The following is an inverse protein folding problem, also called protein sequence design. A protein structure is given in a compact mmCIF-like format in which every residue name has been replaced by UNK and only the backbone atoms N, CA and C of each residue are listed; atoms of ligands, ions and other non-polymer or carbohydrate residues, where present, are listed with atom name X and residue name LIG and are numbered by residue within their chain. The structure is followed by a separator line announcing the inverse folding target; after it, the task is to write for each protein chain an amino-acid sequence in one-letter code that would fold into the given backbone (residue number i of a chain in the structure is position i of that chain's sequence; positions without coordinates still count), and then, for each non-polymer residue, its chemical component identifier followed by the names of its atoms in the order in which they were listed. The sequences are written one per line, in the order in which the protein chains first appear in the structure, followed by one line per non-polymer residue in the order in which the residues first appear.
data_IF_481182256052
#
_entry.id   IF_481182256052
#
_cell.length_a   1.000
_cell.length_b   1.000
_cell.length_c   1.000
_cell.angle_alpha   90.00
_cell.angle_beta   90.00
_cell.angle_gamma   90.00
#
_symmetry.space_group_name_H-M   'P 1'
#
loop_
_entity.id
_entity.type
_entity.pdbx_description
1 polymer ?
#
# COMPACT_ATOMS: atom_id res chain seq x y z
N UNK A 1 100.28 25.23 -22.20
CA UNK A 1 100.11 24.27 -23.13
C UNK A 1 98.99 23.55 -22.44
N UNK A 2 98.18 23.37 -23.18
CA UNK A 2 96.44 22.62 -22.42
C UNK A 2 96.42 21.39 -22.45
N UNK A 3 96.13 20.58 -22.15
CA UNK A 3 94.64 19.99 -22.57
C UNK A 3 93.78 19.12 -21.59
N UNK A 4 92.31 19.18 -21.83
CA UNK A 4 91.51 19.03 -21.44
C UNK A 4 90.95 17.58 -20.88
N UNK A 5 90.15 17.05 -19.60
CA UNK A 5 89.01 15.99 -19.98
C UNK A 5 87.84 16.67 -19.39
N UNK A 6 86.56 15.90 -19.74
CA UNK A 6 85.57 17.09 -19.85
C UNK A 6 84.54 16.03 -18.04
N UNK A 7 84.25 17.41 -18.04
CA UNK A 7 82.68 17.10 -17.06
C UNK A 7 81.86 16.83 -17.47
N UNK A 8 80.79 15.72 -18.40
CA UNK A 8 80.18 15.30 -19.16
C UNK A 8 78.86 16.93 -19.07
N UNK A 9 78.19 17.40 -19.73
CA UNK A 9 77.32 18.14 -19.92
C UNK A 9 76.31 17.52 -20.37
N UNK A 10 75.02 17.23 -20.11
CA UNK A 10 74.09 17.30 -20.80
C UNK A 10 72.95 17.11 -20.41
N UNK A 11 72.34 18.82 -19.89
CA UNK A 11 70.77 19.20 -19.90
C UNK A 11 70.31 18.04 -20.71
N UNK A 12 69.48 17.28 -20.20
CA UNK A 12 68.13 16.80 -21.00
C UNK A 12 66.87 17.23 -20.47
N UNK A 13 66.40 18.43 -20.03
CA UNK A 13 65.22 18.85 -20.22
C UNK A 13 64.00 17.86 -20.68
N UNK A 14 63.67 16.87 -20.15
CA UNK A 14 62.82 15.99 -21.00
C UNK A 14 61.30 17.28 -20.81
N UNK A 15 61.23 17.57 -22.46
CA UNK A 15 60.03 18.07 -23.09
C UNK A 15 58.57 17.50 -22.19
N UNK A 16 57.48 18.73 -21.96
CA UNK A 16 56.71 17.58 -21.20
C UNK A 16 55.79 17.07 -21.99
N UNK A 17 55.40 16.05 -22.22
CA UNK A 17 54.79 15.14 -23.09
C UNK A 17 53.57 15.75 -23.49
N UNK A 18 53.10 16.67 -23.91
CA UNK A 18 51.87 17.69 -23.74
C UNK A 18 50.68 16.79 -24.85
N UNK A 19 51.30 15.81 -26.29
CA UNK A 19 50.65 15.18 -26.73
C UNK A 19 49.87 13.89 -26.08
N UNK A 20 50.31 13.26 -25.32
CA UNK A 20 49.43 12.13 -24.18
C UNK A 20 48.67 12.86 -23.37
N UNK A 21 48.83 13.88 -22.72
CA UNK A 21 47.96 14.61 -21.77
C UNK A 21 46.55 15.20 -22.49
N UNK A 22 46.92 15.86 -23.81
CA UNK A 22 46.02 16.12 -25.04
C UNK A 22 45.12 14.83 -25.17
N UNK A 23 45.54 13.82 -25.72
CA UNK A 23 45.07 12.79 -26.01
C UNK A 23 44.17 12.14 -24.41
N UNK A 24 44.34 11.57 -23.37
CA UNK A 24 43.91 11.78 -21.82
C UNK A 24 42.79 12.65 -22.23
N UNK A 25 42.74 14.11 -22.15
CA UNK A 25 41.89 14.96 -21.73
C UNK A 25 40.45 14.94 -23.08
N UNK A 26 41.08 14.44 -24.32
CA UNK A 26 39.79 14.36 -25.28
C UNK A 26 39.03 12.92 -25.30
N UNK A 27 40.44 11.90 -24.55
CA UNK A 27 39.16 10.61 -23.94
C UNK A 27 38.55 10.83 -22.76
N UNK A 28 38.86 11.64 -21.78
CA UNK A 28 37.78 12.05 -20.61
C UNK A 28 36.39 12.65 -21.44
N UNK A 29 37.00 13.54 -22.00
CA UNK A 29 36.00 14.44 -22.80
C UNK A 29 34.95 13.29 -23.57
N UNK A 30 35.42 12.57 -24.28
CA UNK A 30 34.50 11.61 -25.16
C UNK A 30 33.56 11.14 -23.88
N UNK A 31 34.12 9.67 -23.01
CA UNK A 31 33.51 9.32 -21.84
C UNK A 31 32.66 9.89 -21.05
N UNK A 32 32.37 11.63 -21.11
CA UNK A 32 31.81 12.55 -20.24
C UNK A 32 30.60 12.53 -21.46
N UNK A 33 30.75 12.83 -22.21
CA UNK A 33 29.84 13.31 -23.15
C UNK A 33 28.66 11.46 -23.22
N UNK A 34 29.40 10.66 -23.54
CA UNK A 34 28.30 9.30 -23.32
C UNK A 34 27.66 8.81 -22.28
N UNK A 35 28.21 9.30 -21.05
CA UNK A 35 28.03 9.16 -19.76
C UNK A 35 26.45 10.54 -19.29
N UNK A 36 26.66 11.50 -20.14
CA UNK A 36 25.99 12.40 -20.50
C UNK A 36 24.43 12.08 -21.05
N UNK A 37 24.76 11.74 -22.13
CA UNK A 37 23.76 10.94 -23.53
C UNK A 37 23.08 9.71 -22.11
N UNK A 38 23.70 8.98 -21.93
CA UNK A 38 23.20 7.52 -21.38
C UNK A 38 22.49 8.07 -20.25
N UNK A 39 22.64 9.10 -19.15
CA UNK A 39 22.00 9.24 -18.23
C UNK A 39 20.63 10.15 -18.20
N UNK A 40 20.64 11.39 -19.70
CA UNK A 40 19.71 11.79 -20.26
C UNK A 40 18.68 10.75 -20.45
N UNK A 41 19.20 9.72 -21.22
CA UNK A 41 17.89 9.05 -22.04
C UNK A 41 17.14 7.78 -21.11
N UNK A 42 18.31 7.95 -19.89
CA UNK A 42 17.72 7.13 -18.98
C UNK A 42 16.84 7.55 -18.04
N UNK A 43 17.06 9.42 -17.68
CA UNK A 43 15.75 10.24 -17.03
C UNK A 43 14.77 10.40 -17.89
N UNK A 44 14.80 10.93 -19.28
CA UNK A 44 13.54 10.78 -20.20
C UNK A 44 13.05 9.71 -20.01
N UNK A 45 13.24 8.53 -20.37
CA UNK A 45 12.84 7.20 -20.01
C UNK A 45 11.97 6.68 -18.43
N UNK A 46 12.92 6.97 -17.95
CA UNK A 46 12.00 6.99 -16.02
C UNK A 46 10.85 7.77 -16.14
N UNK A 47 11.09 9.46 -17.16
CA UNK A 47 9.97 10.24 -17.06
C UNK A 47 8.63 9.93 -17.71
N UNK A 48 8.70 9.61 -18.73
CA UNK A 48 7.70 9.11 -19.56
C UNK A 48 6.90 7.59 -18.93
N UNK A 49 7.53 6.57 -18.48
CA UNK A 49 7.17 5.25 -17.62
C UNK A 49 6.16 6.05 -16.29
N UNK A 50 6.92 7.06 -15.72
CA UNK A 50 6.54 7.38 -14.30
C UNK A 50 4.95 8.23 -15.15
N UNK A 51 5.27 9.21 -16.07
CA UNK A 51 4.05 9.49 -16.94
C UNK A 51 3.08 8.66 -16.96
N UNK A 52 2.60 7.67 -18.13
CA UNK A 52 2.49 6.45 -18.17
C UNK A 52 1.73 6.12 -16.49
N UNK A 53 1.93 5.73 -15.54
CA UNK A 53 1.90 5.15 -14.56
C UNK A 53 0.98 5.86 -13.67
N UNK A 54 1.60 7.47 -14.24
CA UNK A 54 0.17 8.54 -13.43
C UNK A 54 -0.82 8.70 -14.28
N UNK A 55 -0.89 8.19 -15.21
CA UNK A 55 -2.38 8.11 -16.20
C UNK A 55 -2.93 7.36 -16.08
N UNK A 56 -2.48 5.88 -15.86
CA UNK A 56 -2.99 4.72 -15.19
C UNK A 56 -4.07 4.69 -14.18
N UNK A 57 -3.04 5.50 -13.16
CA UNK A 57 -3.52 6.31 -11.60
C UNK A 57 -4.52 6.95 -11.43
N UNK A 58 -4.63 8.09 -12.66
CA UNK A 58 -5.78 8.83 -12.55
C UNK A 58 -6.99 7.88 -13.53
N UNK A 59 -6.55 7.12 -13.92
CA UNK A 59 -7.96 6.43 -14.82
C UNK A 59 -8.77 5.73 -13.74
N UNK A 60 -7.81 4.73 -12.79
CA UNK A 60 -8.24 3.63 -12.06
C UNK A 60 -9.10 4.66 -11.20
N UNK A 61 -9.20 5.71 -10.39
CA UNK A 61 -9.05 6.46 -9.54
C UNK A 61 -10.43 7.26 -9.95
N UNK A 62 -10.42 7.82 -11.42
CA UNK A 62 -11.80 8.18 -11.86
C UNK A 62 -12.94 6.97 -11.83
N UNK A 63 -12.32 5.75 -12.10
CA UNK A 63 -12.97 4.69 -12.60
C UNK A 63 -13.65 4.29 -11.07
N UNK A 64 -12.71 4.70 -9.87
CA UNK A 64 -13.46 3.74 -8.86
C UNK A 64 -14.51 4.95 -8.50
N UNK A 65 -13.89 6.32 -8.77
CA UNK A 65 -15.64 7.52 -8.23
C UNK A 65 -16.18 7.41 -8.72
N UNK A 66 -16.47 6.96 -10.16
CA UNK A 66 -17.47 6.41 -10.95
C UNK A 66 -18.91 5.66 -10.54
N UNK A 67 -17.91 4.62 -10.16
CA UNK A 67 -18.13 3.10 -9.63
C UNK A 67 -19.41 3.55 -7.83
N UNK A 68 -18.48 4.22 -7.38
CA UNK A 68 -18.70 4.90 -5.86
C UNK A 68 -20.07 5.57 -6.23
N UNK A 69 -20.41 6.73 -7.01
CA UNK A 69 -21.63 7.32 -7.72
C UNK A 69 -22.54 6.63 -8.26
N UNK A 70 -22.27 5.74 -8.88
CA UNK A 70 -23.14 4.43 -9.60
C UNK A 70 -24.20 3.56 -8.53
N UNK A 71 -23.46 3.07 -7.24
CA UNK A 71 -23.30 1.80 -6.67
C UNK A 71 -24.37 2.88 -5.36
N UNK A 72 -23.75 4.08 -5.22
CA UNK A 72 -24.84 4.83 -4.16
C UNK A 72 -26.61 5.25 -5.00
N UNK A 73 -26.16 5.66 -6.00
CA UNK A 73 -27.34 5.55 -7.08
C UNK A 73 -28.41 4.36 -6.89
N UNK A 74 -27.64 2.98 -7.25
CA UNK A 74 -28.28 2.06 -7.56
C UNK A 74 -28.66 1.77 -5.86
N UNK A 75 -28.51 1.92 -4.78
CA UNK A 75 -28.80 1.66 -3.20
C UNK A 75 -29.90 2.46 -2.95
N UNK A 76 -29.62 4.02 -3.72
CA UNK A 76 -30.78 4.98 -3.38
C UNK A 76 -32.21 3.92 -3.79
N UNK A 77 -31.58 3.51 -5.18
CA UNK A 77 -33.03 2.85 -5.69
C UNK A 77 -33.46 1.95 -5.28
N UNK A 78 -32.52 0.73 -4.61
CA UNK A 78 -33.20 -0.11 -4.09
C UNK A 78 -33.95 0.32 -2.83
N UNK A 79 -33.78 0.97 -2.16
CA UNK A 79 -34.26 1.54 -1.31
C UNK A 79 -35.31 1.99 -1.00
N UNK A 80 -36.03 3.04 -2.10
CA UNK A 80 -37.22 3.24 -2.87
C UNK A 80 -38.03 2.14 -3.34
N UNK A 81 -37.31 0.81 -4.03
CA UNK A 81 -37.99 -0.51 -3.77
C UNK A 81 -38.66 -1.10 -3.15
N UNK A 82 -37.37 -0.84 -1.83
CA UNK A 82 -37.65 -1.97 -0.52
C UNK A 82 -38.97 -1.27 -0.04
N UNK A 83 -39.17 -0.09 -0.21
CA UNK A 83 -40.43 0.73 0.92
C UNK A 83 -41.54 0.69 0.46
N UNK A 84 -42.36 -0.27 -0.83
CA UNK A 84 -42.89 -0.23 -1.49
C UNK A 84 -43.49 -1.60 -1.60
N UNK A 85 -42.22 -2.51 -1.78
CA UNK A 85 -42.34 -3.80 -2.63
C UNK A 85 -42.91 -4.88 -1.47
N UNK A 86 -42.89 -5.97 -1.91
CA UNK A 86 -42.95 -7.61 -0.74
C UNK A 86 -41.84 -7.72 -0.22
N UNK A 87 -42.18 -9.06 0.49
CA UNK A 87 -40.81 -9.45 1.54
C UNK A 87 -39.97 -10.12 0.63
N UNK A 88 -40.37 -10.66 -0.25
CA UNK A 88 -39.18 -11.78 -1.39
C UNK A 88 -38.21 -10.09 -2.37
N UNK A 89 -38.70 -8.98 -2.17
CA UNK A 89 -38.17 -7.83 -3.12
C UNK A 89 -37.42 -7.33 -2.35
N UNK A 90 -38.10 -7.01 -0.77
CA UNK A 90 -36.93 -6.59 -0.14
C UNK A 90 -35.98 -7.47 0.54
N UNK A 91 -36.00 -9.03 0.07
CA UNK A 91 -34.56 -9.33 0.36
C UNK A 91 -34.08 -9.67 -0.59
N UNK A 92 -34.14 -9.61 -1.72
CA UNK A 92 -33.04 -9.32 -2.60
C UNK A 92 -32.26 -8.17 -2.85
N UNK A 93 -32.99 -7.02 -2.76
CA UNK A 93 -32.88 -5.26 -2.44
C UNK A 93 -31.69 -5.58 -1.18
N UNK A 94 -31.90 -6.09 -0.47
CA UNK A 94 -31.14 -6.11 1.05
C UNK A 94 -29.49 -7.08 0.53
N UNK A 95 -30.14 -8.15 -0.52
CA UNK A 95 -28.67 -9.18 -0.69
C UNK A 95 -27.92 -7.92 -1.63
N UNK A 96 -28.40 -7.51 -2.12
CA UNK A 96 -27.98 -6.39 -3.84
C UNK A 96 -26.85 -5.24 -2.75
N UNK A 97 -27.59 -4.55 -2.00
CA UNK A 97 -27.35 -3.76 -0.90
C UNK A 97 -26.10 -4.35 -0.34
N UNK A 98 -25.84 -5.33 0.32
CA UNK A 98 -24.83 -6.16 0.79
C UNK A 98 -23.90 -6.16 0.02
N UNK A 99 -23.81 -6.89 -1.67
CA UNK A 99 -23.11 -7.43 -1.68
C UNK A 99 -22.13 -5.90 -1.93
N UNK A 100 -23.12 -4.48 -2.90
CA UNK A 100 -22.50 -3.64 -2.89
C UNK A 100 -21.72 -2.81 -1.50
N UNK A 101 -21.98 -2.75 -0.85
CA UNK A 101 -21.25 -2.30 0.42
C UNK A 101 -20.14 -3.14 0.73
N UNK A 102 -20.17 -4.35 0.31
CA UNK A 102 -19.04 -5.45 0.59
C UNK A 102 -17.81 -5.03 -0.12
N UNK A 103 -17.94 -4.97 -1.04
CA UNK A 103 -17.69 -4.31 -2.15
C UNK A 103 -16.22 -3.37 -2.40
N UNK A 104 -17.42 -2.38 -2.11
CA UNK A 104 -16.85 -0.78 -1.39
C UNK A 104 -15.87 -0.97 -0.08
N UNK A 105 -16.18 -1.80 0.79
CA UNK A 105 -15.19 -1.88 2.16
C UNK A 105 -14.07 -2.62 1.69
N UNK A 106 -13.83 -3.61 0.37
CA UNK A 106 -13.01 -4.78 0.16
C UNK A 106 -12.18 -3.80 -0.29
N UNK A 107 -12.44 -2.33 -0.86
CA UNK A 107 -11.84 -2.07 -2.04
C UNK A 107 -10.90 -0.55 -1.29
N UNK A 108 -11.75 -0.27 -0.08
CA UNK A 108 -11.11 0.78 1.15
C UNK A 108 -10.34 -0.16 1.69
N UNK A 109 -10.21 -1.09 1.99
CA UNK A 109 -8.85 -1.80 2.98
C UNK A 109 -8.11 -2.28 2.05
N UNK A 110 -8.57 -2.82 0.69
CA UNK A 110 -6.95 -2.73 -0.04
C UNK A 110 -6.23 -0.89 -0.14
N UNK A 111 -6.83 0.01 -0.68
CA UNK A 111 -6.68 0.94 -0.89
C UNK A 111 -5.61 1.65 0.61
N UNK A 112 -5.61 1.21 1.63
CA UNK A 112 -5.44 1.70 2.89
C UNK A 112 -3.99 0.93 2.92
N UNK A 113 -4.28 -0.06 2.54
CA UNK A 113 -2.91 -1.64 2.55
C UNK A 113 -1.98 -1.01 1.58
N UNK A 114 -2.47 -0.37 0.42
CA UNK A 114 -1.10 0.08 -0.33
C UNK A 114 -0.83 1.15 -0.11
N UNK A 115 -0.71 1.71 0.96
CA UNK A 115 -0.43 2.71 1.42
C UNK A 115 1.57 2.43 1.98
N UNK A 116 2.30 3.15 1.38
CA UNK A 116 3.71 2.94 2.19
C UNK A 116 4.06 3.30 3.33
N UNK A 117 3.47 4.69 4.07
CA UNK A 117 3.66 4.66 5.40
C UNK A 117 2.65 4.72 5.76
N UNK A 118 2.25 4.31 6.44
CA UNK A 118 1.00 4.98 7.54
C UNK A 118 1.01 5.12 8.73
N UNK A 119 -0.35 5.42 9.82
CA UNK A 119 -0.39 5.87 11.02
C UNK A 119 -1.20 5.20 11.94
N UNK A 120 -1.62 5.51 12.83
CA UNK A 120 -2.45 4.76 14.06
C UNK A 120 -3.56 5.40 13.62
N UNK A 121 -4.00 6.81 12.84
CA UNK A 121 -4.89 7.06 12.34
C UNK A 121 -5.50 5.87 11.01
N UNK A 122 -4.43 5.55 10.66
CA UNK A 122 -5.19 4.86 9.03
C UNK A 122 -5.48 3.75 9.72
N UNK A 123 -4.70 3.41 10.48
CA UNK A 123 -5.42 1.70 11.51
C UNK A 123 -6.83 1.63 12.08
N UNK A 124 -7.16 2.69 12.53
CA UNK A 124 -8.07 3.65 13.31
C UNK A 124 -9.03 3.27 12.09
N UNK A 125 -9.12 3.89 11.14
CA UNK A 125 -9.93 3.88 10.05
C UNK A 125 -10.36 2.41 9.81
N UNK A 126 -9.29 1.74 9.39
CA UNK A 126 -9.53 0.38 8.94
C UNK A 126 -10.40 -0.33 9.82
N UNK A 127 -10.05 -0.54 10.97
CA UNK A 127 -11.01 -1.05 11.87
C UNK A 127 -12.14 -0.51 12.48
N UNK A 128 -12.47 0.74 12.67
CA UNK A 128 -14.19 1.73 11.96
C UNK A 128 -14.94 1.11 10.64
N UNK A 129 -14.30 0.87 9.86
CA UNK A 129 -15.09 0.64 8.26
C UNK A 129 -15.56 -0.90 8.57
N UNK A 130 -13.83 -1.64 9.02
CA UNK A 130 -14.55 -3.10 9.57
C UNK A 130 -15.37 -3.33 10.20
N UNK A 131 -15.46 -2.64 11.41
CA UNK A 131 -16.96 -2.66 12.47
C UNK A 131 -18.43 -2.25 11.48
N UNK A 132 -18.52 -0.81 10.71
CA UNK A 132 -19.48 -0.49 9.96
C UNK A 132 -19.79 -1.51 9.40
N UNK A 133 -19.30 -2.36 8.42
CA UNK A 133 -19.46 -3.58 7.50
C UNK A 133 -20.12 -4.38 8.59
N UNK A 134 -19.50 -5.21 9.29
CA UNK A 134 -20.19 -5.91 10.54
C UNK A 134 -21.57 -5.84 10.66
N UNK A 135 -21.70 -4.32 11.35
CA UNK A 135 -22.96 -3.88 12.06
C UNK A 135 -24.40 -3.75 10.84
N UNK A 136 -23.74 -3.47 9.61
CA UNK A 136 -24.86 -3.54 8.29
C UNK A 136 -24.85 -4.79 8.25
N UNK A 137 -23.96 -6.03 8.17
CA UNK A 137 -24.70 -7.48 7.67
C UNK A 137 -25.01 -7.98 8.48
N UNK A 138 -25.27 -7.57 10.14
CA UNK A 138 -25.96 -8.29 11.25
C UNK A 138 -27.41 -7.20 11.39
N UNK A 139 -27.52 -6.14 10.44
CA UNK A 139 -28.70 -5.34 10.47
C UNK A 139 -29.41 -6.28 9.00
N UNK A 140 -28.89 -6.17 7.94
CA UNK A 140 -29.61 -7.27 7.06
C UNK A 140 -29.89 -8.25 7.19
N UNK A 141 -28.87 -9.06 8.36
CA UNK A 141 -29.50 -10.81 8.82
C UNK A 141 -30.53 -10.32 9.70
N UNK A 142 -30.58 -9.36 10.52
CA UNK A 142 -31.93 -9.59 11.60
C UNK A 142 -33.26 -8.86 10.18
N UNK A 143 -32.82 -8.20 9.55
CA UNK A 143 -34.16 -7.11 8.78
C UNK A 143 -34.79 -8.67 7.58
N UNK A 144 -33.71 -9.48 7.35
CA UNK A 144 -34.03 -10.58 6.51
C UNK A 144 -34.86 -11.79 7.04
N UNK A 145 -34.81 -12.05 8.70
CA UNK A 145 -35.25 -12.96 8.78
C UNK A 145 -33.88 -14.49 8.81
N UNK A 146 -33.23 -14.09 7.94
CA UNK A 146 -32.14 -14.66 7.14
C UNK A 146 -31.03 -14.73 7.80
N UNK A 147 -29.84 -16.06 8.26
CA UNK A 147 -28.60 -15.31 9.23
C UNK A 147 -27.85 -14.91 8.36
N UNK A 148 -27.83 -14.03 7.48
CA UNK A 148 -26.60 -13.29 6.59
C UNK A 148 -25.67 -12.81 7.26
N UNK A 149 -24.93 -13.28 7.96
CA UNK A 149 -23.86 -12.34 8.48
C UNK A 149 -22.45 -12.12 7.61
N UNK A 150 -21.51 -11.16 7.65
CA UNK A 150 -20.28 -11.32 6.86
C UNK A 150 -19.46 -12.05 7.40
N UNK A 151 -19.60 -13.27 6.12
CA UNK A 151 -18.65 -14.10 6.08
C UNK A 151 -17.25 -14.53 6.70
N UNK A 152 -17.14 -15.52 7.17
CA UNK A 152 -15.70 -15.54 8.74
C UNK A 152 -14.46 -15.19 7.68
N UNK A 153 -14.02 -15.39 6.88
CA UNK A 153 -13.24 -15.33 5.77
C UNK A 153 -12.61 -13.72 5.50
N UNK A 154 -13.91 -13.04 5.14
CA UNK A 154 -13.75 -11.41 5.12
C UNK A 154 -13.24 -10.79 6.22
N UNK A 155 -13.72 -11.47 7.67
CA UNK A 155 -13.53 -10.72 9.13
C UNK A 155 -11.86 -10.86 8.64
N UNK A 156 -11.83 -12.50 8.72
CA UNK A 156 -10.09 -12.57 8.67
C UNK A 156 -8.91 -11.83 8.12
N UNK A 157 -9.68 -11.91 6.86
CA UNK A 157 -8.89 -11.39 5.68
C UNK A 157 -8.81 -9.88 6.15
N UNK A 158 -9.93 -8.97 6.49
CA UNK A 158 -9.64 -7.48 6.67
C UNK A 158 -8.74 -7.25 8.24
N UNK A 159 -9.05 -8.39 9.22
CA UNK A 159 -8.03 -8.18 10.75
C UNK A 159 -6.55 -8.31 10.64
N UNK A 160 -6.25 -9.39 9.10
CA UNK A 160 -5.02 -10.11 8.78
C UNK A 160 -4.55 -9.02 8.38
N UNK A 161 -4.81 -8.35 7.02
CA UNK A 161 -4.87 -6.99 6.64
C UNK A 161 -4.39 -6.21 7.30
N UNK A 162 -4.94 -5.35 8.52
CA UNK A 162 -4.50 -4.51 9.46
C UNK A 162 -3.01 -5.01 10.14
N UNK A 163 -2.83 -5.81 10.51
CA UNK A 163 -2.20 -6.69 11.07
C UNK A 163 -0.37 -6.39 10.47
N UNK A 164 -0.30 -7.01 8.62
CA UNK A 164 0.58 -6.48 7.77
C UNK A 164 0.84 -4.88 7.46
N UNK A 165 -0.40 -4.42 7.91
CA UNK A 165 -0.14 -2.87 7.42
C UNK A 165 0.82 -2.40 8.64
N UNK A 166 0.45 -2.93 9.85
CA UNK A 166 0.96 -2.48 11.15
C UNK A 166 2.23 -2.88 11.54
N UNK A 167 2.88 -4.10 11.00
CA UNK A 167 3.76 -4.72 10.41
C UNK A 167 5.02 -3.61 9.35
N UNK A 168 4.30 -3.45 8.77
CA UNK A 168 4.71 -2.68 7.09
C UNK A 168 5.18 -1.16 7.82
N UNK A 169 4.17 -0.71 8.87
CA UNK A 169 4.23 0.69 9.13
C UNK A 169 5.03 0.69 10.59
N UNK A 170 5.85 -0.12 11.43
CA UNK A 170 6.25 -0.60 12.57
C UNK A 170 5.55 0.03 13.46
N UNK A 171 3.76 -0.25 13.92
CA UNK A 171 3.20 0.18 14.35
C UNK A 171 3.11 -0.74 15.79
N UNK A 172 3.28 -0.34 16.85
CA UNK A 172 3.31 -1.51 18.23
C UNK A 172 2.51 -1.90 18.78
N UNK A 173 2.66 -3.21 18.50
CA UNK A 173 1.21 -4.50 19.06
C UNK A 173 0.43 -3.59 19.99
N UNK A 174 0.64 -3.16 21.15
CA UNK A 174 0.09 -2.60 22.06
C UNK A 174 -1.08 -1.57 22.06
N UNK A 175 -0.46 -0.72 20.83
CA UNK A 175 -1.68 0.38 20.06
C UNK A 175 -2.38 -0.42 19.42
N UNK A 176 -1.73 -0.94 18.81
CA UNK A 176 -2.53 -1.57 17.26
C UNK A 176 -3.83 -2.74 18.09
N UNK A 177 -3.96 -3.12 19.25
CA UNK A 177 -4.73 -4.27 19.67
C UNK A 177 -5.88 -3.28 20.84
N UNK A 178 -5.15 -1.80 21.06
CA UNK A 178 -6.05 -1.40 21.97
C UNK A 178 -6.80 -0.22 20.58
N UNK A 179 -6.48 -0.35 19.81
CA UNK A 179 -7.55 0.70 18.60
C UNK A 179 -8.35 -1.04 18.42
N UNK A 180 -7.87 -2.09 17.82
CA UNK A 180 -8.66 -2.91 17.56
C UNK A 180 -9.80 -3.05 18.67
N UNK A 181 -9.31 -3.69 19.79
CA UNK A 181 -10.66 -4.07 21.07
C UNK A 181 -11.60 -2.61 21.16
N UNK A 182 -10.87 -1.83 20.72
CA UNK A 182 -12.20 -0.45 21.25
C UNK A 182 -13.35 0.16 19.88
N UNK A 183 -12.14 -0.64 18.78
CA UNK A 183 -13.26 -0.37 17.63
C UNK A 183 -14.52 -1.64 17.50
N UNK A 184 -13.37 -2.85 17.74
CA UNK A 184 -13.98 -3.99 17.16
C UNK A 184 -14.95 -5.04 18.55
N UNK A 185 -14.05 -4.91 19.15
CA UNK A 185 -14.79 -5.36 20.61
C UNK A 185 -14.04 -6.80 20.55
N UNK A 186 -14.00 -7.28 21.82
CA UNK A 186 -13.30 -8.69 21.99
C UNK A 186 -13.67 -10.04 21.47
N UNK A 187 -15.22 -9.82 21.01
CA UNK A 187 -15.93 -10.78 20.09
C UNK A 187 -15.60 -11.68 19.11
N UNK A 188 -15.55 -9.93 18.56
CA UNK A 188 -15.02 -9.62 17.06
C UNK A 188 -13.84 -10.11 16.43
N UNK A 189 -12.89 -9.22 17.71
CA UNK A 189 -11.93 -9.99 17.36
C UNK A 189 -10.72 -11.41 17.74
N UNK A 190 -11.52 -11.61 18.43
CA UNK A 190 -11.47 -13.22 19.43
C UNK A 190 -11.73 -14.37 18.01
N UNK A 191 -12.69 -14.16 17.24
CA UNK A 191 -12.85 -14.85 15.93
C UNK A 191 -11.87 -15.11 15.29
N UNK A 192 -11.89 -13.31 14.71
CA UNK A 192 -11.04 -13.21 13.50
C UNK A 192 -10.06 -12.88 13.33
N UNK A 193 -8.90 -13.33 14.62
CA UNK A 193 -7.43 -13.10 14.60
C UNK A 193 -6.53 -14.57 14.45
N UNK A 194 -6.32 -14.44 13.31
CA UNK A 194 -4.99 -15.79 12.86
C UNK A 194 -3.59 -15.23 14.30
N UNK A 195 -4.05 -16.32 14.62
CA UNK A 195 -3.04 -16.47 16.04
C UNK A 195 -1.44 -16.93 15.12
N UNK A 196 -1.76 -17.20 14.14
CA UNK A 196 -0.08 -17.65 13.62
C UNK A 196 0.61 -16.55 13.28
N UNK A 197 0.06 -15.57 12.11
CA UNK A 197 0.35 -14.29 11.86
C UNK A 197 0.52 -12.86 13.31
N UNK A 198 -0.29 -13.77 13.52
CA UNK A 198 0.12 -12.54 15.35
C UNK A 198 1.60 -13.17 15.39
N UNK A 199 1.74 -14.55 15.54
CA UNK A 199 2.94 -14.86 15.93
C UNK A 199 4.47 -14.59 15.30
N UNK A 200 4.05 -14.92 14.03
CA UNK A 200 4.53 -14.36 13.26
C UNK A 200 5.46 -12.93 12.53
N UNK A 201 4.50 -11.89 12.65
CA UNK A 201 5.03 -10.67 13.07
C UNK A 201 4.83 -10.05 14.51
N UNK A 202 4.73 -10.38 15.36
CA UNK A 202 4.59 -9.54 16.50
C UNK A 202 5.54 -10.71 18.03
N UNK A 203 5.41 -11.89 17.41
CA UNK A 203 6.19 -12.90 18.33
C UNK A 203 5.48 -13.28 19.77
N UNK A 204 6.00 -14.22 19.92
CA UNK A 204 5.10 -14.84 21.52
C UNK A 204 4.49 -14.00 22.30
N UNK A 205 5.26 -13.27 22.88
CA UNK A 205 4.49 -12.29 23.76
C UNK A 205 3.23 -11.22 23.44
N UNK A 206 3.27 -11.39 22.06
CA UNK A 206 2.19 -10.78 21.59
C UNK A 206 0.91 -11.57 21.45
N UNK A 207 1.05 -13.08 21.59
CA UNK A 207 -0.30 -13.88 21.56
C UNK A 207 -0.16 -14.32 23.30
N UNK A 208 0.96 -13.96 24.08
CA UNK A 208 0.23 -14.22 25.60
C UNK A 208 -0.52 -12.90 25.82
N UNK A 209 -0.48 -11.49 25.28
CA UNK A 209 -1.00 -10.34 25.20
C UNK A 209 -2.72 -10.67 25.10
N UNK A 210 -2.91 -11.45 23.45
CA UNK A 210 -4.15 -11.42 22.85
C UNK A 210 -5.15 -12.71 23.98
N UNK A 211 -4.26 -13.76 24.60
CA UNK A 211 -4.74 -14.78 25.54
C UNK A 211 -5.43 -14.01 26.61
N UNK A 212 -4.47 -12.90 27.42
CA UNK A 212 -4.80 -12.63 28.30
C UNK A 212 -6.29 -11.34 27.92
N UNK A 213 -6.06 -10.40 27.40
CA UNK A 213 -7.25 -9.66 26.77
C UNK A 213 -8.67 -10.32 26.34
N UNK A 214 -8.30 -11.62 25.50
CA UNK A 214 -9.73 -11.94 24.68
C UNK A 214 -9.79 -13.26 25.71
N UNK A 215 -10.09 -13.20 26.79
CA UNK A 215 -10.27 -14.33 27.46
C UNK A 215 -11.90 -14.38 27.49
#
# INVERSE_FOLDING_TARGET
MPTKTNVPNTNNQKSPDYSSLLKNLENIKSEFITLREYVGDSTDGLQEKISSISEMINRTETSSAEFHKKADSIIQELQKIRNTANETSVATSNEVIGLLKLTEYQSNIRMHAELKYGSLDNIEKMAEQTAEIVNLFDKISIESGKKIPLPHEVRQWAIGTIFDCADTWEIRFDDLLKILLNSLGKNLLKESIRIQQVRDIFGIKAIDKIKNKLK
#
